data_IF_157066269652
#
_entry.id   IF_157066269652
#
_cell.length_a   1.000
_cell.length_b   1.000
_cell.length_c   1.000
_cell.angle_alpha   90.00
_cell.angle_beta   90.00
_cell.angle_gamma   90.00
#
_symmetry.space_group_name_H-M   'P 1'
#
loop_
_entity.id
_entity.type
_entity.pdbx_description
1 polymer ?
#
# COMPACT_ATOMS: atom_id res chain seq x y z
N UNK A 1 8.38 17.00 10.13
CA UNK A 1 7.81 15.27 10.68
C UNK A 1 6.72 15.41 10.52
N UNK A 2 5.87 14.51 9.12
CA UNK A 2 4.62 15.09 9.00
C UNK A 2 4.03 13.72 10.25
N UNK A 3 2.84 14.42 10.68
CA UNK A 3 2.70 13.61 11.89
C UNK A 3 1.70 12.47 11.12
N UNK A 4 2.29 11.59 11.74
CA UNK A 4 2.01 9.94 11.21
C UNK A 4 0.33 9.79 12.02
N UNK A 5 -0.68 11.07 11.94
CA UNK A 5 -2.58 10.91 12.80
C UNK A 5 -3.11 10.40 11.85
N UNK A 6 -3.45 10.51 10.62
CA UNK A 6 -3.92 9.46 10.05
C UNK A 6 -3.90 7.92 10.40
N UNK A 7 -4.31 7.72 11.76
CA UNK A 7 -4.35 6.43 12.13
C UNK A 7 -4.80 5.91 11.18
N UNK A 8 -3.91 4.49 10.82
CA UNK A 8 -4.54 3.41 10.24
C UNK A 8 -5.45 2.93 10.92
N UNK A 9 -6.71 3.18 10.91
CA UNK A 9 -8.07 2.58 11.70
C UNK A 9 -8.29 1.00 11.42
N UNK A 10 -7.25 0.08 12.14
CA UNK A 10 -7.09 -1.04 11.99
C UNK A 10 -7.73 -1.64 12.89
N UNK A 11 -9.07 -2.72 12.27
CA UNK A 11 -9.39 -2.95 13.32
C UNK A 11 -8.76 -4.66 13.72
N UNK A 12 -8.16 -5.17 12.66
CA UNK A 12 -7.42 -6.77 13.10
C UNK A 12 -6.58 -6.73 13.85
N UNK A 13 -6.03 -7.61 14.09
CA UNK A 13 -4.66 -7.73 14.65
C UNK A 13 -3.57 -8.32 13.87
N UNK A 14 -4.03 -8.81 12.77
CA UNK A 14 -2.81 -9.15 11.71
C UNK A 14 -3.58 -8.88 10.27
N UNK A 15 -2.43 -8.15 9.40
CA UNK A 15 -2.50 -8.07 8.49
C UNK A 15 -1.52 -8.54 7.26
N UNK A 16 -2.33 -9.00 6.45
CA UNK A 16 -1.86 -9.25 5.35
C UNK A 16 -1.23 -8.42 4.28
N UNK A 17 0.55 -8.07 4.32
CA UNK A 17 0.80 -6.98 3.15
C UNK A 17 1.37 -8.12 1.81
N UNK A 18 1.07 -7.56 1.01
CA UNK A 18 1.59 -7.92 -0.59
C UNK A 18 2.53 -6.95 -1.08
N UNK A 19 3.77 -7.60 -1.62
CA UNK A 19 4.78 -6.71 -2.30
C UNK A 19 5.60 -7.48 -3.34
N UNK A 20 6.05 -7.48 -4.20
CA UNK A 20 6.47 -8.11 -5.25
C UNK A 20 7.74 -9.16 -4.58
N UNK A 21 7.53 -9.70 -3.68
CA UNK A 21 8.81 -10.67 -3.18
C UNK A 21 9.83 -11.25 -3.52
N UNK A 22 9.19 -12.09 -5.08
CA UNK A 22 9.76 -12.59 -5.95
C UNK A 22 11.30 -11.97 -6.86
N UNK A 23 10.81 -10.29 -7.32
CA UNK A 23 11.64 -9.19 -7.55
C UNK A 23 12.28 -8.65 -6.36
N UNK A 24 13.32 -8.87 -6.44
CA UNK A 24 14.39 -8.15 -5.09
C UNK A 24 14.07 -6.30 -5.40
N UNK A 25 13.61 -5.56 -5.47
CA UNK A 25 13.42 -4.71 -5.24
C UNK A 25 12.96 -3.77 -3.75
N UNK A 26 14.01 -2.81 -3.60
CA UNK A 26 14.32 -2.23 -2.32
C UNK A 26 12.87 -1.79 -1.66
N UNK A 27 12.06 -1.48 -1.91
CA UNK A 27 10.78 -1.20 -1.80
C UNK A 27 10.15 -1.79 -1.30
N UNK A 28 9.62 -3.26 -1.86
CA UNK A 28 9.13 -4.75 -1.75
C UNK A 28 9.72 -4.79 -0.36
N UNK A 29 10.89 -4.84 -0.37
CA UNK A 29 12.11 -5.60 1.10
C UNK A 29 11.59 -5.01 2.09
N UNK A 30 11.88 -3.28 1.66
CA UNK A 30 11.70 -2.21 3.38
C UNK A 30 10.09 -2.29 3.71
N UNK A 31 8.78 -2.60 2.94
CA UNK A 31 7.49 -2.40 3.28
C UNK A 31 6.95 -2.75 4.43
N UNK A 32 7.30 -4.12 4.51
CA UNK A 32 7.28 -4.89 6.37
C UNK A 32 8.26 -4.82 7.28
N UNK A 33 9.15 -4.12 7.33
CA UNK A 33 10.21 -3.38 7.93
C UNK A 33 9.90 -2.66 8.66
N UNK A 34 9.24 -1.34 7.46
CA UNK A 34 8.64 0.32 7.90
C UNK A 34 7.55 0.16 8.46
N UNK A 35 6.48 -1.37 8.41
CA UNK A 35 5.19 -1.13 8.73
C UNK A 35 5.18 -1.78 10.12
N UNK A 36 6.55 -2.85 10.24
CA UNK A 36 6.65 -3.32 11.36
C UNK A 36 7.22 -2.41 13.08
N UNK A 37 8.11 -1.63 12.00
CA UNK A 37 8.65 -0.45 12.52
C UNK A 37 7.94 0.84 13.75
N UNK A 38 6.96 1.25 12.79
CA UNK A 38 5.95 2.24 13.38
C UNK A 38 4.42 2.03 13.59
N UNK A 39 4.20 0.47 13.12
CA UNK A 39 2.76 -0.09 14.10
C UNK A 39 2.58 0.65 15.84
N UNK A 40 1.65 0.71 15.89
CA UNK A 40 0.88 -0.06 17.28
C UNK A 40 1.23 -1.87 18.09
N UNK A 41 1.60 -1.46 19.01
CA UNK A 41 1.85 -2.62 19.51
C UNK A 41 1.65 -4.39 19.29
N UNK A 42 0.10 -3.84 19.51
CA UNK A 42 -0.90 -4.63 19.15
C UNK A 42 -1.26 -5.14 17.39
N UNK A 43 -0.79 -4.69 17.05
CA UNK A 43 -0.74 -4.92 15.34
C UNK A 43 0.37 -5.79 14.64
N UNK A 44 0.31 -6.64 13.57
CA UNK A 44 1.46 -7.06 13.02
C UNK A 44 1.04 -7.53 11.71
N UNK A 45 2.07 -7.02 10.76
CA UNK A 45 2.06 -7.11 9.08
C UNK A 45 2.86 -8.07 9.05
N UNK A 46 2.22 -8.96 8.03
CA UNK A 46 3.20 -10.73 8.05
C UNK A 46 2.49 -10.37 6.30
N UNK A 47 3.60 -10.95 5.26
CA UNK A 47 4.11 -11.26 3.78
C UNK A 47 2.41 -12.08 3.71
N UNK A 48 2.27 -11.51 2.43
CA UNK A 48 1.11 -12.37 1.69
C UNK A 48 1.91 -12.70 0.41
N UNK A 49 1.43 -14.28 0.43
CA UNK A 49 1.77 -14.75 -1.36
C UNK A 49 1.08 -14.42 -2.15
N UNK A 50 -0.35 -14.06 -1.74
CA UNK A 50 -1.19 -13.93 -2.71
C UNK A 50 -1.89 -12.47 -2.51
N UNK A 51 -1.62 -11.56 -3.74
CA UNK A 51 -2.11 -10.24 -3.68
C UNK A 51 -4.08 -9.93 -3.59
N UNK A 52 -4.70 -11.47 -4.03
CA UNK A 52 -6.15 -11.38 -3.78
C UNK A 52 -6.50 -11.42 -2.13
N UNK A 53 -5.08 -11.93 -1.52
CA UNK A 53 -5.68 -11.82 -0.18
C UNK A 53 -5.07 -10.42 0.96
N UNK A 54 -4.43 -9.60 0.18
CA UNK A 54 -3.90 -8.60 0.71
C UNK A 54 -4.78 -7.93 1.19
N UNK A 55 -4.91 -7.35 2.51
CA UNK A 55 -4.99 -6.81 3.42
C UNK A 55 -4.28 -4.94 3.37
N UNK A 56 -2.97 -5.02 2.67
CA UNK A 56 -2.41 -3.97 2.41
C UNK A 56 -1.60 -3.89 1.48
N UNK A 57 -1.20 -2.42 0.70
CA UNK A 57 -0.36 -3.26 -0.18
C UNK A 57 0.76 -1.27 -0.13
N UNK A 58 2.03 -1.81 0.18
CA UNK A 58 3.43 -0.72 0.35
C UNK A 58 3.69 0.05 -0.59
N UNK A 59 4.93 0.27 -0.64
CA UNK A 59 6.18 1.06 -0.85
C UNK A 59 6.08 0.73 -2.17
N UNK A 60 6.14 -0.54 -2.74
CA UNK A 60 6.49 -1.17 -4.08
C UNK A 60 5.22 -0.28 -5.24
N UNK A 61 6.09 -0.90 -6.48
CA UNK A 61 5.01 -0.19 -7.79
C UNK A 61 4.56 -1.50 -8.05
N UNK A 62 3.54 -1.59 -7.44
CA UNK A 62 2.26 -2.83 -7.84
C UNK A 62 1.12 -2.63 -7.67
N UNK A 63 0.99 -1.28 -7.55
CA UNK A 63 -0.90 -1.06 -7.99
C UNK A 63 -1.51 -1.20 -9.44
N UNK A 64 -0.84 -1.50 -10.30
CA UNK A 64 -1.72 -2.19 -11.70
C UNK A 64 -1.73 -3.40 -11.76
N UNK A 65 -0.91 -4.11 -10.63
CA UNK A 65 -1.01 -5.62 -10.52
C UNK A 65 -2.51 -6.01 -9.39
N UNK A 66 -3.10 -4.69 -8.67
CA UNK A 66 -4.13 -5.26 -7.91
C UNK A 66 -5.59 -5.51 -8.56
N UNK A 67 -6.31 -6.37 -8.00
CA UNK A 67 -7.73 -6.89 -8.42
C UNK A 67 -8.60 -5.73 -8.77
N UNK A 68 -8.92 -5.33 -9.85
CA UNK A 68 -10.09 -4.44 -9.43
C UNK A 68 -11.01 -4.35 -8.76
N UNK A 69 -11.34 -5.39 -7.52
CA UNK A 69 -12.29 -5.40 -6.61
C UNK A 69 -11.69 -5.02 -5.23
N UNK A 70 -10.58 -5.17 -5.25
CA UNK A 70 -9.71 -4.62 -4.04
C UNK A 70 -10.20 -4.09 -3.08
N UNK A 71 -10.04 -4.03 -1.88
CA UNK A 71 -11.00 -3.37 -0.73
C UNK A 71 -9.63 -2.78 0.25
N UNK A 72 -8.69 -3.25 -0.08
CA UNK A 72 -7.79 -3.16 1.52
C UNK A 72 -7.12 -1.83 1.13
N UNK A 73 -6.00 -1.32 1.77
CA UNK A 73 -5.21 0.00 1.52
C UNK A 73 -4.01 -0.12 0.69
N UNK A 74 -4.05 1.25 0.37
CA UNK A 74 -2.83 1.57 -0.47
C UNK A 74 -2.23 2.15 0.66
N UNK A 75 -1.01 1.82 1.40
CA UNK A 75 0.14 2.83 1.63
C UNK A 75 1.50 2.96 0.68
N UNK A 76 1.52 4.29 0.40
CA UNK A 76 2.44 4.67 -0.73
C UNK A 76 3.20 3.92 -1.51
N UNK A 77 2.12 3.12 -2.06
CA UNK A 77 2.51 2.66 -3.26
C UNK A 77 2.62 2.58 -5.09
N UNK A 78 3.25 2.76 -5.80
CA UNK A 78 3.26 3.33 -6.97
C UNK A 78 2.78 2.44 -7.89
N UNK A 79 3.05 3.14 -9.55
CA UNK A 79 2.30 2.45 -10.81
C UNK A 79 3.77 2.65 -11.33
N UNK A 80 3.77 1.75 -12.26
CA UNK A 80 4.92 1.85 -12.99
C UNK A 80 4.05 1.75 -14.81
N UNK A 81 2.87 1.51 -14.76
CA UNK A 81 2.51 1.73 -16.26
C UNK A 81 2.02 3.06 -16.52
N UNK A 82 1.30 3.08 -17.40
CA UNK A 82 0.87 4.01 -18.18
C UNK A 82 -0.59 4.28 -17.95
N UNK A 83 -0.72 3.65 -17.06
CA UNK A 83 -2.14 3.86 -16.40
C UNK A 83 -2.09 3.16 -15.24
N UNK A 84 -3.09 3.25 -13.98
CA UNK A 84 -3.37 2.76 -12.91
C UNK A 84 -5.28 2.50 -13.12
N UNK A 85 -5.88 1.63 -12.46
CA UNK A 85 -6.87 1.81 -11.54
C UNK A 85 -6.98 1.20 -10.83
N UNK A 86 -7.75 1.35 -9.21
CA UNK A 86 -8.17 1.17 -8.24
C UNK A 86 -9.50 1.15 -7.81
N UNK A 87 -9.63 -0.26 -7.47
CA UNK A 87 -11.35 0.19 -6.74
C UNK A 87 -11.86 1.04 -5.90
N UNK A 88 -13.37 1.86 -6.19
CA UNK A 88 -13.30 2.88 -5.07
C UNK A 88 -13.73 2.26 -3.63
N UNK A 89 -13.68 1.02 -3.39
CA UNK A 89 -13.69 0.59 -1.70
C UNK A 89 -12.40 0.45 -1.37
N UNK A 90 -11.12 1.22 -2.06
CA UNK A 90 -9.97 0.61 -1.77
C UNK A 90 -10.07 2.22 -0.88
N UNK A 91 -8.78 2.16 0.15
CA UNK A 91 -8.21 3.00 1.01
C UNK A 91 -7.19 3.49 0.90
N UNK A 92 -7.38 5.01 0.11
CA UNK A 92 -5.65 5.53 -0.42
C UNK A 92 -5.18 6.26 0.37
N UNK A 93 -3.77 5.79 1.30
CA UNK A 93 -3.36 6.94 2.29
C UNK A 93 -1.86 7.68 1.49
N UNK A 94 -1.53 7.22 0.50
CA UNK A 94 -0.69 7.84 -0.09
C UNK A 94 -0.25 7.02 -1.03
N UNK A 95 0.23 7.69 -2.30
CA UNK A 95 1.12 7.14 -3.36
C UNK A 95 2.51 7.29 -3.77
N UNK A 96 3.07 7.14 -4.19
CA UNK A 96 4.33 7.00 -4.54
C UNK A 96 4.60 8.29 -5.92
N UNK A 97 4.32 9.25 -5.36
CA UNK A 97 5.34 10.45 -6.49
C UNK A 97 4.07 10.73 -7.45
N UNK A 98 4.60 11.95 -8.08
CA UNK A 98 3.34 12.83 -8.48
C UNK A 98 2.43 12.20 -9.55
N UNK A 99 4.01 11.27 -10.48
CA UNK A 99 3.13 10.60 -11.51
C UNK A 99 2.07 9.31 -11.59
N UNK A 100 2.00 8.73 -10.11
CA UNK A 100 1.39 8.17 -9.52
C UNK A 100 -0.07 8.67 -9.46
N UNK A 101 0.16 9.84 -8.76
CA UNK A 101 -1.50 10.72 -8.12
C UNK A 101 -2.03 11.52 -9.40
N UNK A 102 -1.42 11.63 -10.46
CA UNK A 102 -1.61 12.08 -11.53
C UNK A 102 -2.88 10.81 -12.43
N UNK A 103 -1.81 9.47 -12.50
CA UNK A 103 -2.65 8.49 -13.15
C UNK A 103 -3.48 8.05 -12.64
N UNK A 104 -3.92 8.33 -11.43
CA UNK A 104 -5.27 8.19 -10.42
C UNK A 104 -5.93 8.87 -10.08
N UNK A 105 -5.88 10.19 -10.92
CA UNK A 105 -6.42 11.61 -10.79
C UNK A 105 -7.05 11.85 -9.24
N UNK A 106 -6.05 11.91 -8.25
CA UNK A 106 -5.66 11.83 -6.86
C UNK A 106 -5.48 13.89 -7.07
N UNK A 107 -6.02 14.56 -6.41
CA UNK A 107 -5.64 15.84 -6.29
C UNK A 107 -4.81 15.76 -4.43
N UNK A 108 -3.42 16.60 -4.87
CA UNK A 108 -2.79 16.74 -3.99
C UNK A 108 -3.24 17.54 -2.87
N UNK A 109 -3.35 17.14 -1.30
CA UNK A 109 -4.23 18.33 -0.46
C UNK A 109 -2.67 18.61 -0.06
N UNK A 110 -2.68 20.29 -0.40
CA UNK A 110 -1.91 21.15 -0.38
C UNK A 110 -2.26 21.59 1.05
#
# INVERSE_FOLDING_TARGET
MLPFKKQLYMEKKVYKVWSYHKVKNFGDTLTIPILNTFKPKNIVFEHCKNIKHADVIGIGSVIQSLPENFRGYIWTSGSLGTSAQISPQAKIYGVRGPKTAELLDLKSDT
#
